data_IF_717930690840
#
_entry.id   IF_717930690840
#
_cell.length_a   1.000
_cell.length_b   1.000
_cell.length_c   1.000
_cell.angle_alpha   90.00
_cell.angle_beta   90.00
_cell.angle_gamma   90.00
#
_symmetry.space_group_name_H-M   'P 1'
#
loop_
_entity.id
_entity.type
_entity.pdbx_description
1 polymer ?
#
# COMPACT_ATOMS: atom_id res chain seq x y z
N UNK A 1 -3.63 15.22 -14.74
CA UNK A 1 -3.83 14.21 -14.50
C UNK A 1 -4.76 13.49 -14.78
N UNK A 2 -5.55 13.95 -13.43
CA UNK A 2 -6.58 13.47 -12.98
C UNK A 2 -7.89 13.77 -13.15
N UNK A 3 -8.03 15.04 -14.28
CA UNK A 3 -8.77 15.56 -14.86
C UNK A 3 -9.09 14.56 -16.02
N UNK A 4 -8.39 13.67 -17.06
CA UNK A 4 -7.99 12.84 -17.94
C UNK A 4 -8.64 11.89 -17.59
N UNK A 5 -8.50 11.09 -16.39
CA UNK A 5 -8.82 9.93 -16.36
C UNK A 5 -10.19 10.17 -15.37
N UNK A 6 -10.87 11.01 -14.70
CA UNK A 6 -12.19 11.56 -14.93
C UNK A 6 -13.31 11.79 -16.15
N UNK A 7 -12.84 12.21 -17.00
CA UNK A 7 -12.98 12.12 -18.24
C UNK A 7 -13.58 10.40 -18.47
N UNK A 8 -12.26 9.94 -18.90
CA UNK A 8 -12.50 8.27 -19.25
C UNK A 8 -13.42 7.52 -18.76
N UNK A 9 -13.59 7.91 -17.15
CA UNK A 9 -14.34 6.63 -16.70
C UNK A 9 -15.69 7.51 -16.59
N UNK A 10 -16.05 8.46 -17.32
CA UNK A 10 -17.16 8.98 -17.54
C UNK A 10 -17.42 8.48 -18.66
N UNK A 11 -17.47 7.99 -19.59
CA UNK A 11 -17.12 7.48 -20.36
C UNK A 11 -18.55 6.13 -20.45
N UNK A 12 -17.82 5.22 -19.52
CA UNK A 12 -18.22 4.23 -18.75
C UNK A 12 -19.45 4.40 -17.80
N UNK A 13 -19.41 5.39 -17.40
CA UNK A 13 -20.81 5.68 -16.86
C UNK A 13 -20.21 5.90 -15.19
N UNK A 14 -18.90 5.73 -14.84
CA UNK A 14 -18.66 5.96 -13.46
C UNK A 14 -18.07 7.09 -12.98
N UNK A 15 -18.27 8.05 -11.66
CA UNK A 15 -18.19 8.76 -11.50
C UNK A 15 -16.79 8.66 -10.38
N UNK A 16 -15.55 9.17 -10.97
CA UNK A 16 -14.30 8.79 -9.94
C UNK A 16 -14.33 10.03 -9.13
N UNK A 17 -14.23 9.74 -7.81
CA UNK A 17 -13.94 10.35 -6.52
C UNK A 17 -12.50 11.08 -6.68
N UNK A 18 -12.66 12.53 -6.65
CA UNK A 18 -11.01 13.20 -6.36
C UNK A 18 -11.10 13.79 -5.06
N UNK A 19 -10.04 14.13 -4.77
CA UNK A 19 -8.76 13.92 -4.93
C UNK A 19 -8.02 12.36 -5.09
N UNK A 20 -7.37 11.86 -6.06
CA UNK A 20 -7.12 10.42 -6.08
C UNK A 20 -6.49 10.58 -4.69
N UNK A 21 -6.27 9.27 -3.69
CA UNK A 21 -5.10 9.12 -2.83
C UNK A 21 -3.95 9.06 -3.09
N UNK A 22 -3.19 9.35 -2.37
CA UNK A 22 -1.81 9.65 -2.55
C UNK A 22 -0.69 8.82 -0.99
N UNK A 23 0.10 8.81 -1.56
CA UNK A 23 0.90 7.44 -0.67
C UNK A 23 2.64 7.84 -1.36
N UNK A 24 3.17 7.87 -0.46
CA UNK A 24 4.57 7.74 -0.38
C UNK A 24 4.96 6.56 -1.00
N UNK A 25 6.11 6.39 -1.27
CA UNK A 25 7.26 5.16 -2.13
C UNK A 25 7.63 4.47 -0.80
N UNK A 26 7.72 5.48 0.48
CA UNK A 26 8.47 4.60 1.64
C UNK A 26 7.11 3.54 2.16
N UNK A 27 5.88 4.98 2.13
CA UNK A 27 4.72 3.86 2.74
C UNK A 27 3.64 3.24 2.16
N UNK A 28 3.82 2.96 0.54
CA UNK A 28 3.59 2.02 -0.10
C UNK A 28 4.18 0.43 0.20
N UNK A 29 5.70 1.11 0.29
CA UNK A 29 6.08 -0.37 0.44
C UNK A 29 6.36 -1.26 2.39
N UNK A 30 6.34 -0.25 3.04
CA UNK A 30 6.29 -0.68 4.43
C UNK A 30 4.82 -0.78 4.83
N UNK A 31 3.45 -0.59 4.19
CA UNK A 31 2.36 -1.22 4.24
C UNK A 31 1.99 -2.72 3.23
N UNK A 32 2.73 -2.83 1.97
CA UNK A 32 1.78 -3.42 1.14
C UNK A 32 3.45 -4.32 0.47
N UNK A 33 4.60 -3.58 0.77
CA UNK A 33 5.60 -4.07 -0.48
C UNK A 33 5.96 -4.50 -1.63
N UNK A 34 5.08 -3.20 -2.16
CA UNK A 34 4.65 -3.18 -3.42
C UNK A 34 4.73 -1.37 -3.97
N UNK A 35 5.28 -0.74 -4.56
CA UNK A 35 5.22 0.54 -5.20
C UNK A 35 3.60 0.60 -5.70
N UNK A 36 3.00 -0.07 -6.46
CA UNK A 36 1.90 -0.43 -7.11
C UNK A 36 0.81 -1.24 -5.72
N UNK A 37 0.36 -1.04 -5.53
CA UNK A 37 -0.43 -1.90 -4.09
C UNK A 37 -2.14 -1.93 -4.82
N UNK A 38 -2.56 -2.78 -4.24
CA UNK A 38 -4.03 -2.97 -4.70
C UNK A 38 -4.83 -2.84 -3.41
N UNK A 39 -5.57 -1.51 -2.90
CA UNK A 39 -5.99 -0.90 -2.15
C UNK A 39 -7.32 -1.08 -1.85
N UNK A 40 -7.90 -2.37 -2.81
CA UNK A 40 -9.32 -2.79 -2.55
C UNK A 40 -9.36 -3.95 -1.43
N UNK A 41 -8.14 -4.59 -1.05
CA UNK A 41 -7.81 -5.65 0.01
C UNK A 41 -6.94 -4.81 1.22
N UNK A 42 -7.36 -5.52 2.45
CA UNK A 42 -6.84 -4.91 3.98
C UNK A 42 -5.47 -5.70 4.28
N UNK A 43 -5.19 -6.15 3.36
CA UNK A 43 -4.24 -7.42 4.14
C UNK A 43 -2.54 -6.36 3.59
N UNK A 44 -2.93 -5.92 5.13
CA UNK A 44 -1.60 -4.68 5.03
C UNK A 44 -0.27 -5.85 5.96
N UNK A 45 1.12 -5.27 5.36
CA UNK A 45 1.94 -5.90 6.51
C UNK A 45 2.17 -5.52 7.44
N UNK A 46 2.87 -6.23 8.13
CA UNK A 46 2.65 -5.73 10.13
C UNK A 46 4.37 -5.88 9.98
N UNK A 47 5.45 -4.85 10.82
CA UNK A 47 6.70 -4.66 10.94
C UNK A 47 6.58 -5.83 12.44
N UNK A 48 7.53 -7.03 12.76
CA UNK A 48 7.12 -7.64 14.16
C UNK A 48 8.99 -7.33 14.61
N UNK A 49 9.74 -6.57 14.03
CA UNK A 49 11.30 -6.86 14.29
C UNK A 49 11.05 -6.78 16.09
N UNK A 50 10.57 -5.78 16.27
CA UNK A 50 10.12 -4.94 17.63
C UNK A 50 9.73 -6.39 18.79
N UNK A 51 8.75 -6.59 17.81
CA UNK A 51 7.97 -8.03 19.05
C UNK A 51 9.03 -9.13 19.25
N UNK A 52 9.53 -9.65 18.08
CA UNK A 52 10.72 -10.84 17.67
C UNK A 52 11.70 -10.09 18.61
N UNK A 53 12.41 -9.14 19.05
CA UNK A 53 13.83 -8.76 19.27
C UNK A 53 14.60 -9.68 19.99
N UNK A 54 14.43 -10.40 21.16
CA UNK A 54 14.41 -10.92 22.01
C UNK A 54 14.30 -12.71 21.68
N UNK A 55 13.73 -12.95 20.72
CA UNK A 55 13.64 -14.27 20.39
C UNK A 55 14.51 -14.90 20.43
N UNK A 56 14.32 -16.62 20.91
CA UNK A 56 15.58 -17.52 20.55
C UNK A 56 15.62 -18.01 19.05
N UNK A 57 14.65 -17.79 18.41
CA UNK A 57 14.51 -18.67 17.01
C UNK A 57 15.39 -18.15 15.99
N UNK A 58 16.57 -18.39 15.42
CA UNK A 58 17.44 -18.25 14.44
C UNK A 58 17.35 -17.42 13.18
N UNK A 59 15.81 -17.97 12.95
CA UNK A 59 15.37 -16.83 11.29
C UNK A 59 15.11 -16.21 11.62
N UNK A 60 14.68 -15.56 12.78
CA UNK A 60 14.17 -14.01 13.24
C UNK A 60 15.03 -13.14 13.80
N UNK A 61 16.04 -13.73 13.76
CA UNK A 61 17.39 -12.86 14.54
C UNK A 61 18.39 -12.25 13.25
N UNK A 62 18.41 -10.88 13.66
CA UNK A 62 19.17 -10.29 12.30
C UNK A 62 20.72 -10.52 13.40
N UNK A 63 21.52 -10.73 12.04
CA UNK A 63 23.06 -10.57 11.90
C UNK A 63 23.58 -9.75 12.64
#
# INVERSE_FOLDING_TARGET
>A
AEGVLAAVWRLVGYVLPRPLPRMTYADAMARYGTDKPDLRMGLELVECTAYFQDTPFRVFQAP
#
